data_IF_425878914472
#
_entry.id   IF_425878914472
#
_cell.length_a   1.000
_cell.length_b   1.000
_cell.length_c   1.000
_cell.angle_alpha   90.00
_cell.angle_beta   90.00
_cell.angle_gamma   90.00
#
_symmetry.space_group_name_H-M   'P 1'
#
loop_
_entity.id
_entity.type
_entity.pdbx_description
1 polymer ?
#
# COMPACT_ATOMS: atom_id res chain seq x y z
N UNK A 1 5.80 -5.34 -13.32
CA UNK A 1 5.40 -5.81 -12.10
C UNK A 1 5.06 -7.41 -12.30
N UNK A 2 5.50 -7.96 -11.33
CA UNK A 2 5.11 -9.35 -11.41
C UNK A 2 3.67 -9.38 -11.60
N UNK A 3 3.01 -10.36 -12.33
CA UNK A 3 1.78 -11.02 -12.51
C UNK A 3 0.84 -10.85 -11.32
N UNK A 4 1.06 -11.46 -10.47
CA UNK A 4 0.48 -11.36 -9.32
C UNK A 4 -0.16 -9.42 -8.33
N UNK A 5 0.51 -8.45 -9.27
CA UNK A 5 0.79 -7.26 -8.55
C UNK A 5 0.40 -6.75 -9.58
N UNK A 6 -0.10 -6.82 -11.12
CA UNK A 6 -0.98 -6.00 -12.03
C UNK A 6 -1.63 -4.68 -11.59
N UNK A 7 -2.98 -5.30 -10.46
CA UNK A 7 -3.93 -4.51 -10.61
C UNK A 7 -3.55 -3.80 -9.72
N UNK A 8 -2.57 -3.93 -9.06
CA UNK A 8 -1.82 -2.16 -8.41
C UNK A 8 -1.54 -1.06 -8.72
N UNK A 9 -1.65 -1.28 -10.36
CA UNK A 9 -1.48 -0.26 -11.33
C UNK A 9 -2.44 0.96 -11.21
N UNK A 10 -4.09 0.13 -11.57
CA UNK A 10 -5.09 0.39 -11.26
C UNK A 10 -5.88 1.24 -9.87
N UNK A 11 -5.68 0.39 -8.65
CA UNK A 11 -5.53 0.98 -7.64
C UNK A 11 -4.79 1.76 -7.30
N UNK A 12 -3.50 1.65 -7.88
CA UNK A 12 -3.12 3.62 -7.64
C UNK A 12 -3.51 4.18 -8.29
N UNK A 13 -3.77 4.38 -9.45
CA UNK A 13 -4.53 5.63 -9.99
C UNK A 13 -5.76 6.23 -9.36
N UNK A 14 -6.41 5.10 -9.07
CA UNK A 14 -7.90 5.65 -8.04
C UNK A 14 -7.28 6.30 -6.67
N UNK A 15 -6.60 5.49 -6.35
CA UNK A 15 -6.32 5.98 -4.53
C UNK A 15 -5.52 7.54 -4.56
N UNK A 16 -4.45 7.69 -5.80
CA UNK A 16 -4.19 8.65 -6.05
C UNK A 16 -5.44 10.48 -6.03
N UNK A 17 -6.06 9.88 -6.38
CA UNK A 17 -7.42 11.19 -6.67
C UNK A 17 -8.24 10.99 -5.56
N UNK A 18 -7.89 10.03 -4.51
CA UNK A 18 -8.40 10.37 -2.80
C UNK A 18 -7.98 10.30 -2.16
N UNK A 19 -6.65 10.17 -1.75
CA UNK A 19 -5.98 9.89 -0.49
C UNK A 19 -5.08 11.32 -0.23
N UNK A 20 -5.21 12.14 0.73
CA UNK A 20 -3.85 12.89 0.98
C UNK A 20 -2.61 12.82 0.77
N UNK A 21 -2.54 13.95 0.31
CA UNK A 21 -0.78 14.11 -0.10
C UNK A 21 0.18 13.59 1.05
N UNK A 22 1.44 13.08 1.03
CA UNK A 22 2.04 12.81 2.53
C UNK A 22 3.38 13.33 1.52
N UNK A 23 4.06 14.61 2.09
CA UNK A 23 5.01 15.47 1.64
C UNK A 23 6.51 14.89 2.90
N UNK A 24 5.96 14.79 3.82
CA UNK A 24 7.01 14.72 4.91
C UNK A 24 7.32 13.40 5.51
N UNK A 25 8.23 13.06 6.16
CA UNK A 25 8.90 11.38 6.63
C UNK A 25 8.02 11.60 8.17
N UNK A 26 7.25 10.64 7.94
CA UNK A 26 6.70 9.80 9.38
C UNK A 26 7.30 8.43 10.02
N UNK A 27 7.34 7.91 11.29
CA UNK A 27 7.60 6.87 11.59
C UNK A 27 6.66 5.61 11.18
N UNK A 28 7.65 4.09 11.14
CA UNK A 28 6.55 2.86 10.23
C UNK A 28 5.62 2.93 11.41
N UNK A 29 4.55 2.37 10.81
CA UNK A 29 3.83 1.45 11.66
C UNK A 29 4.37 0.77 13.00
N UNK A 30 3.68 0.24 14.03
CA UNK A 30 4.42 -0.21 15.19
C UNK A 30 4.55 -1.60 14.70
N UNK A 31 3.53 -2.24 14.22
CA UNK A 31 3.65 -3.64 13.10
C UNK A 31 4.76 -3.80 11.90
N UNK A 32 5.30 -2.58 11.42
CA UNK A 32 5.85 -2.87 10.16
C UNK A 32 6.61 -4.02 10.11
N UNK A 33 7.69 -4.46 10.87
CA UNK A 33 8.29 -5.52 10.82
C UNK A 33 7.70 -6.66 10.80
N UNK A 34 6.66 -6.97 11.52
CA UNK A 34 5.99 -8.23 11.37
C UNK A 34 4.92 -8.27 10.20
N UNK A 35 5.17 -7.58 8.74
CA UNK A 35 4.61 -7.24 7.69
C UNK A 35 4.99 -7.70 6.79
N UNK A 36 6.48 -7.23 6.98
CA UNK A 36 7.17 -7.00 5.63
C UNK A 36 7.90 -8.03 5.16
N UNK A 37 7.80 -9.59 5.45
CA UNK A 37 8.07 -10.55 4.45
C UNK A 37 6.59 -11.15 4.29
N UNK A 38 5.31 -11.00 4.65
CA UNK A 38 4.16 -11.34 4.22
C UNK A 38 3.39 -11.15 3.48
N UNK A 39 2.78 -12.22 2.50
CA UNK A 39 2.59 -12.15 0.51
C UNK A 39 0.65 -11.75 0.99
N UNK A 40 0.20 -11.37 0.23
CA UNK A 40 -1.06 -11.54 -0.42
C UNK A 40 -1.92 -10.15 0.84
N UNK A 41 -1.08 -9.01 0.93
CA UNK A 41 -1.51 -7.88 2.25
C UNK A 41 -2.61 -7.37 1.60
N UNK A 42 -3.04 -7.55 0.41
CA UNK A 42 -4.10 -7.12 -0.22
C UNK A 42 -4.94 -6.76 0.60
N UNK A 43 -5.58 -7.83 1.07
CA UNK A 43 -6.97 -7.91 1.64
C UNK A 43 -6.93 -6.85 2.97
N UNK A 44 -6.04 -6.64 3.72
CA UNK A 44 -6.06 -5.79 4.61
C UNK A 44 -5.75 -4.00 4.46
N UNK A 45 -6.11 -3.85 2.69
CA UNK A 45 -5.76 -2.50 2.93
C UNK A 45 -7.34 -1.71 2.81
N UNK A 46 -7.25 -0.82 3.96
CA UNK A 46 -8.70 0.34 4.12
C UNK A 46 -8.22 1.25 2.95
N UNK A 47 -9.81 1.53 2.88
CA UNK A 47 -9.77 2.78 1.61
C UNK A 47 -10.84 3.60 2.84
#
# INVERSE_FOLDING_TARGET
>A
LPEDQQEFLQLNAELAEKWPNITEKKDPLPEAENWADKTNKREYLEI
#
